data_IF_217143415785
#
_entry.id   IF_217143415785
#
_cell.length_a   1.000
_cell.length_b   1.000
_cell.length_c   1.000
_cell.angle_alpha   90.00
_cell.angle_beta   90.00
_cell.angle_gamma   90.00
#
_symmetry.space_group_name_H-M   'P 1'
#
loop_
_entity.id
_entity.type
_entity.pdbx_description
1 polymer ?
#
# COMPACT_ATOMS: atom_id res chain seq x y z
N UNK A 1 -6.56 24.84 -16.14
CA UNK A 1 -7.79 24.84 -15.45
C UNK A 1 -7.49 23.46 -13.96
N UNK A 2 -6.64 22.53 -14.43
CA UNK A 2 -6.01 21.72 -12.98
C UNK A 2 -5.67 22.25 -11.96
N UNK A 3 -4.02 23.00 -12.36
CA UNK A 3 -3.68 23.43 -11.62
C UNK A 3 -4.04 24.48 -10.71
N UNK A 4 -4.89 25.49 -11.32
CA UNK A 4 -5.76 26.55 -10.83
C UNK A 4 -6.44 26.08 -9.62
N UNK A 5 -7.19 24.71 -9.87
CA UNK A 5 -7.91 24.61 -8.86
C UNK A 5 -6.93 23.61 -7.38
N UNK A 6 -5.79 23.34 -8.08
CA UNK A 6 -4.67 22.68 -7.04
C UNK A 6 -4.45 23.31 -6.37
N UNK A 7 -3.72 24.72 -6.56
CA UNK A 7 -3.78 26.20 -5.94
C UNK A 7 -4.69 26.84 -5.21
N UNK A 8 -5.76 26.84 -5.87
CA UNK A 8 -7.26 27.35 -4.49
C UNK A 8 -7.12 26.14 -3.21
N UNK A 9 -7.24 24.78 -3.82
CA UNK A 9 -7.08 24.31 -2.75
C UNK A 9 -6.56 24.30 -1.78
N UNK A 10 -5.13 23.98 -1.70
CA UNK A 10 -3.41 23.88 -1.11
C UNK A 10 -4.44 25.28 -0.84
N UNK A 11 -4.21 26.86 -1.04
CA UNK A 11 -4.83 28.22 -0.07
C UNK A 11 -5.99 27.99 0.76
N UNK A 12 -6.83 27.43 0.64
CA UNK A 12 -8.19 27.03 1.48
C UNK A 12 -7.51 26.22 2.41
N UNK A 13 -6.70 25.16 2.67
CA UNK A 13 -6.20 24.29 3.28
C UNK A 13 -5.27 24.48 3.98
N UNK A 14 -4.65 26.08 3.74
CA UNK A 14 -3.42 26.79 4.43
C UNK A 14 -4.42 27.67 5.55
N UNK A 15 -5.03 28.42 4.99
CA UNK A 15 -6.49 28.63 5.69
C UNK A 15 -6.95 28.22 6.83
N UNK A 16 -7.59 27.03 6.39
CA UNK A 16 -8.19 26.35 7.35
C UNK A 16 -6.77 25.94 8.89
N UNK A 17 -5.99 25.55 8.31
CA UNK A 17 -4.65 25.01 9.43
C UNK A 17 -4.57 26.59 10.41
N UNK A 18 -4.68 27.70 9.69
CA UNK A 18 -4.71 29.05 10.58
C UNK A 18 -5.88 29.40 11.35
N UNK A 19 -7.09 28.99 10.97
CA UNK A 19 -8.21 29.31 11.64
C UNK A 19 -8.73 28.11 12.90
N UNK A 20 -8.36 27.10 12.36
CA UNK A 20 -8.23 25.57 13.31
C UNK A 20 -6.60 25.18 14.14
N UNK A 21 -5.67 25.82 14.50
CA UNK A 21 -4.52 25.54 14.39
C UNK A 21 -4.73 24.22 15.41
N UNK A 22 -5.36 24.38 16.71
CA UNK A 22 -5.63 22.79 17.52
C UNK A 22 -5.64 22.20 17.23
N UNK A 23 -7.33 22.26 16.26
CA UNK A 23 -7.45 20.59 15.43
C UNK A 23 -5.64 20.43 14.92
N UNK A 24 -5.14 21.13 13.87
CA UNK A 24 -4.18 20.84 12.82
C UNK A 24 -2.85 20.53 14.13
N UNK A 25 -2.79 20.83 14.74
CA UNK A 25 -1.58 20.30 16.28
C UNK A 25 -2.03 18.68 16.37
N UNK A 26 -3.22 18.41 17.24
CA UNK A 26 -3.86 17.15 17.84
C UNK A 26 -4.15 16.32 16.58
N UNK A 27 -3.95 16.53 15.07
CA UNK A 27 -4.53 15.34 14.35
C UNK A 27 -2.55 15.13 13.80
N UNK A 28 -1.94 16.28 13.94
CA UNK A 28 -0.54 15.95 13.28
C UNK A 28 0.04 15.44 14.76
N UNK A 29 0.14 15.47 15.69
CA UNK A 29 0.26 14.72 17.26
C UNK A 29 0.04 13.33 17.23
N UNK A 30 -1.29 12.57 16.39
CA UNK A 30 -2.08 11.79 16.44
C UNK A 30 -1.24 11.12 14.85
N UNK A 31 -1.06 11.56 14.03
CA UNK A 31 0.01 10.70 12.50
C UNK A 31 1.61 10.53 13.81
N UNK A 32 1.63 11.45 14.18
CA UNK A 32 3.24 11.51 14.92
C UNK A 32 3.47 10.28 15.37
N UNK A 33 2.18 9.68 16.81
CA UNK A 33 2.20 9.05 17.60
C UNK A 33 2.20 7.49 16.27
N UNK A 34 1.16 7.51 15.49
CA UNK A 34 0.79 5.85 14.42
C UNK A 34 2.29 5.77 14.11
N UNK A 35 2.97 7.18 13.35
CA UNK A 35 4.18 6.52 12.79
C UNK A 35 5.44 6.24 14.05
N UNK A 36 5.25 6.58 15.01
CA UNK A 36 5.97 6.63 15.67
C UNK A 36 6.45 5.19 16.56
N UNK A 37 5.11 4.82 16.97
CA UNK A 37 4.92 3.47 17.52
C UNK A 37 3.92 2.51 17.11
N UNK A 38 4.01 2.36 15.13
CA UNK A 38 3.29 1.32 14.88
C UNK A 38 3.88 1.41 13.32
N UNK A 39 4.08 2.40 12.40
CA UNK A 39 4.37 1.88 11.69
C UNK A 39 6.31 2.53 11.23
N UNK A 40 7.17 3.19 12.29
CA UNK A 40 8.30 3.01 12.21
C UNK A 40 8.79 1.10 12.54
N UNK A 41 8.31 1.17 13.49
CA UNK A 41 8.67 -0.45 14.52
C UNK A 41 8.39 -0.97 13.29
N UNK A 42 7.77 -1.35 12.75
CA UNK A 42 7.53 -2.79 11.80
C UNK A 42 7.91 -2.48 10.27
N UNK A 43 7.72 -1.02 9.71
CA UNK A 43 7.99 -1.15 8.41
C UNK A 43 9.39 -0.79 8.11
N UNK A 44 10.00 0.19 9.10
CA UNK A 44 11.84 0.11 8.54
C UNK A 44 12.80 -0.69 9.18
N UNK A 45 12.91 -1.75 10.08
CA UNK A 45 13.78 -2.61 10.11
C UNK A 45 13.32 -3.98 8.95
N UNK A 46 11.90 -4.42 8.68
CA UNK A 46 11.68 -4.90 7.38
C UNK A 46 12.19 -3.81 5.48
N UNK A 47 12.16 -2.83 5.92
CA UNK A 47 12.56 -2.19 4.34
C UNK A 47 13.90 -2.11 4.42
N UNK A 48 14.77 -2.59 5.47
CA UNK A 48 15.94 -2.50 5.60
C UNK A 48 16.40 -3.71 4.84
N UNK A 49 15.94 -4.69 5.59
CA UNK A 49 16.38 -6.19 5.29
C UNK A 49 16.05 -6.34 3.70
N UNK A 50 15.26 -6.19 3.36
CA UNK A 50 13.85 -6.31 2.14
C UNK A 50 15.19 -5.65 1.17
N UNK A 51 15.70 -4.40 1.02
CA UNK A 51 16.77 -3.65 0.60
C UNK A 51 18.29 -4.53 0.35
N UNK A 52 18.13 -4.56 1.54
CA UNK A 52 19.69 -5.68 1.69
C UNK A 52 19.66 -6.98 0.69
N UNK A 53 18.55 -8.02 1.13
CA UNK A 53 18.44 -9.03 0.37
C UNK A 53 18.29 -8.54 -1.29
N UNK A 54 17.57 -7.75 -1.78
CA UNK A 54 17.54 -7.46 -3.23
C UNK A 54 19.14 -6.77 -3.70
N UNK A 55 19.81 -6.47 -2.90
CA UNK A 55 21.35 -5.65 -3.12
C UNK A 55 21.80 -7.31 -3.23
N UNK A 56 22.12 -8.08 -2.57
CA UNK A 56 22.24 -9.82 -2.32
C UNK A 56 22.27 -10.74 -3.33
N UNK A 57 20.59 -9.80 -4.21
CA UNK A 57 20.73 -11.09 -5.74
C UNK A 57 19.40 -12.43 -5.46
N UNK A 58 18.70 -11.86 -3.98
CA UNK A 58 17.97 -12.93 -3.54
C UNK A 58 16.46 -12.71 -4.47
N UNK A 59 16.18 -11.78 -4.45
CA UNK A 59 15.22 -10.89 -5.83
C UNK A 59 15.63 -12.07 -7.16
N UNK A 60 16.33 -11.57 -7.69
CA UNK A 60 16.72 -12.13 -8.83
C UNK A 60 16.83 -13.67 -8.61
N UNK A 61 17.36 -14.32 -7.58
CA UNK A 61 17.20 -15.67 -7.68
C UNK A 61 15.82 -16.56 -7.36
N UNK A 62 14.73 -15.64 -6.54
CA UNK A 62 13.73 -16.35 -6.75
C UNK A 62 12.68 -15.96 -7.81
N UNK A 63 12.88 -14.59 -8.60
CA UNK A 63 12.75 -14.43 -9.61
C UNK A 63 13.25 -15.49 -11.07
N UNK A 64 13.81 -16.15 -11.12
CA UNK A 64 14.07 -17.26 -11.97
C UNK A 64 13.52 -18.56 -11.80
N UNK A 65 12.93 -18.71 -10.31
CA UNK A 65 12.44 -20.07 -10.02
C UNK A 65 10.52 -19.59 -10.51
N UNK A 66 10.32 -18.31 -10.39
CA UNK A 66 8.83 -17.94 -10.25
C UNK A 66 9.01 -18.10 -11.95
N UNK A 67 9.57 -17.18 -12.71
CA UNK A 67 9.81 -16.68 -14.34
C UNK A 67 8.59 -18.05 -15.18
N UNK A 68 8.73 -18.99 -14.54
CA UNK A 68 7.74 -20.01 -15.84
C UNK A 68 6.25 -20.47 -14.96
N UNK A 69 5.69 -20.41 -13.36
CA UNK A 69 4.62 -20.08 -13.60
C UNK A 69 4.32 -18.59 -13.78
N UNK A 70 5.11 -17.94 -13.65
CA UNK A 70 4.56 -16.49 -13.74
C UNK A 70 3.94 -15.83 -15.09
N UNK A 71 4.89 -16.28 -16.28
CA UNK A 71 4.88 -16.65 -17.37
C UNK A 71 3.48 -17.25 -17.42
N UNK A 72 3.16 -17.95 -17.14
CA UNK A 72 1.88 -19.10 -17.68
C UNK A 72 0.53 -18.51 -16.66
N UNK A 73 0.73 -18.17 -15.48
CA UNK A 73 0.04 -17.97 -14.95
C UNK A 73 -1.03 -16.28 -15.45
N UNK A 74 -0.30 -14.97 -15.77
CA UNK A 74 0.13 -13.82 -15.75
C UNK A 74 0.43 -13.27 -17.15
N UNK A 75 1.00 -13.82 -18.02
CA UNK A 75 2.14 -14.13 -19.04
C UNK A 75 2.59 -12.61 -19.05
N UNK A 76 3.70 -12.91 -17.98
CA UNK A 76 4.89 -11.71 -17.46
C UNK A 76 6.11 -12.39 -17.37
N UNK A 77 7.02 -11.58 -17.93
CA UNK A 77 8.71 -11.86 -17.33
C UNK A 77 9.29 -12.60 -16.58
N UNK A 78 10.11 -13.12 -16.72
CA UNK A 78 11.14 -13.27 -15.17
C UNK A 78 10.98 -11.93 -14.56
N UNK A 79 11.57 -10.65 -15.27
CA UNK A 79 11.75 -9.35 -14.41
C UNK A 79 10.13 -9.11 -13.93
N UNK A 80 8.95 -9.19 -14.65
CA UNK A 80 7.58 -8.95 -13.65
C UNK A 80 7.35 -9.81 -12.63
N UNK A 81 7.40 -11.32 -12.89
CA UNK A 81 8.02 -12.09 -11.67
C UNK A 81 8.69 -11.78 -10.45
N UNK A 82 9.37 -11.22 -10.66
CA UNK A 82 10.75 -10.51 -9.55
C UNK A 82 9.77 -9.25 -8.80
N UNK A 83 9.26 -8.37 -9.70
CA UNK A 83 8.68 -7.49 -9.29
C UNK A 83 6.93 -7.09 -8.63
N UNK A 84 6.32 -8.10 -8.93
CA UNK A 84 5.14 -9.36 -8.22
C UNK A 84 5.74 -9.95 -6.83
N UNK A 85 6.94 -10.23 -6.52
CA UNK A 85 7.61 -11.01 -5.34
C UNK A 85 7.96 -9.59 -4.58
N UNK A 86 8.76 -8.64 -5.28
CA UNK A 86 9.36 -7.63 -4.24
C UNK A 86 7.86 -6.65 -4.26
N UNK A 87 6.72 -6.75 -4.90
CA UNK A 87 5.63 -5.82 -4.15
C UNK A 87 5.29 -6.41 -2.89
N UNK A 88 5.08 -7.84 -3.29
CA UNK A 88 4.35 -8.31 -2.02
C UNK A 88 5.27 -8.34 -0.64
N UNK A 89 6.62 -8.94 -0.63
CA UNK A 89 7.78 -8.70 0.68
C UNK A 89 8.16 -7.32 0.64
N UNK A 90 8.30 -6.63 -0.07
CA UNK A 90 9.00 -5.21 0.49
C UNK A 90 7.95 -3.82 0.98
N UNK A 91 6.29 -4.30 0.00
CA UNK A 91 5.15 -3.70 1.22
C UNK A 91 5.15 -2.06 -0.33
N UNK A 92 4.50 -1.36 -0.25
CA UNK A 92 4.12 0.02 -0.97
C UNK A 92 5.49 1.04 -0.54
N UNK A 93 5.63 1.95 -0.79
CA UNK A 93 5.45 2.06 -2.65
C UNK A 93 6.46 1.19 -3.83
N UNK A 94 7.29 0.16 -2.83
CA UNK A 94 8.52 -0.67 -3.53
C UNK A 94 7.97 -1.26 -4.52
N UNK A 95 7.02 -1.84 -5.31
CA UNK A 95 6.61 -2.63 -5.99
C UNK A 95 6.48 -1.60 -6.85
N UNK A 96 6.11 -0.50 -7.04
CA UNK A 96 5.58 0.37 -7.86
C UNK A 96 7.64 0.36 -8.07
N UNK A 97 8.29 1.47 -7.36
CA UNK A 97 9.22 1.69 -7.55
C UNK A 97 10.08 0.71 -8.47
N UNK A 98 10.17 -0.39 -8.02
CA UNK A 98 10.97 -2.40 -9.08
C UNK A 98 10.54 -1.82 -10.49
N UNK A 99 9.11 -1.78 -10.62
CA UNK A 99 8.51 -1.80 -12.19
C UNK A 99 8.96 -0.41 -12.73
N UNK A 100 9.04 0.60 -12.30
CA UNK A 100 9.72 1.64 -12.97
C UNK A 100 11.15 1.29 -12.96
N UNK A 101 11.84 1.31 -12.07
CA UNK A 101 13.32 0.90 -12.33
C UNK A 101 13.64 -0.32 -13.76
N UNK A 102 13.00 -0.97 -13.41
CA UNK A 102 13.11 -2.31 -14.47
C UNK A 102 12.85 -2.10 -15.78
N UNK A 103 11.66 -0.47 -16.19
CA UNK A 103 11.21 -0.09 -17.28
C UNK A 103 12.26 0.68 -17.70
N UNK A 104 12.75 1.63 -16.79
CA UNK A 104 14.56 2.47 -17.24
C UNK A 104 15.15 1.44 -17.70
N UNK A 105 15.32 0.53 -17.03
CA UNK A 105 16.49 -0.37 -17.68
C UNK A 105 15.79 -1.29 -18.89
N UNK A 106 14.60 -1.39 -19.64
CA UNK A 106 14.76 -1.60 -20.47
C UNK A 106 14.09 -3.62 -20.52
N UNK A 107 14.28 -3.73 -19.19
CA UNK A 107 13.70 -5.32 -18.65
C UNK A 107 12.63 -5.56 -19.55
N UNK A 108 11.42 -4.33 -18.94
CA UNK A 108 10.38 -5.12 -19.06
C UNK A 108 9.82 -4.01 -20.42
N UNK A 109 8.91 -4.22 -21.13
CA UNK A 109 8.15 -3.73 -22.05
C UNK A 109 7.52 -2.49 -21.10
N UNK A 110 6.97 -1.50 -21.92
CA UNK A 110 5.72 -0.12 -21.40
C UNK A 110 4.63 -0.76 -21.11
N UNK A 111 3.76 -1.83 -21.99
CA UNK A 111 2.54 -2.47 -22.13
C UNK A 111 2.79 -3.63 -20.23
N UNK A 112 3.91 -3.98 -20.56
CA UNK A 112 4.12 -5.60 -19.27
C UNK A 112 4.21 -4.48 -17.97
N UNK A 113 4.97 -3.34 -18.10
CA UNK A 113 5.30 -2.30 -16.90
C UNK A 113 3.54 -1.70 -16.64
N UNK A 114 2.67 -1.40 -17.28
CA UNK A 114 1.71 -0.91 -16.83
C UNK A 114 0.61 -2.00 -16.46
N UNK A 115 0.68 -3.07 -17.07
CA UNK A 115 -0.28 -4.21 -16.40
C UNK A 115 0.88 -5.09 -15.15
N UNK A 116 2.10 -5.21 -14.82
CA UNK A 116 2.38 -4.92 -13.29
C UNK A 116 2.01 -3.66 -12.30
N UNK A 117 2.03 -2.77 -12.60
CA UNK A 117 1.24 -1.92 -11.88
C UNK A 117 -0.43 -1.98 -11.25
N UNK A 118 -1.06 -3.16 -12.26
CA UNK A 118 -2.21 -3.63 -11.66
C UNK A 118 -2.35 -4.65 -10.74
N UNK A 119 -1.41 -4.97 -9.90
CA UNK A 119 -1.42 -6.43 -9.29
C UNK A 119 -0.05 -6.39 -8.49
N UNK A 120 0.52 -5.66 -8.81
CA UNK A 120 2.57 -5.83 -8.01
C UNK A 120 2.48 -4.47 -6.80
N UNK A 121 1.84 -3.84 -7.11
CA UNK A 121 1.80 -2.57 -6.07
C UNK A 121 1.22 -3.46 -4.86
N UNK A 122 1.64 -4.13 -3.85
CA UNK A 122 1.08 -4.33 -2.94
C UNK A 122 1.46 -3.93 -1.27
N UNK A 123 0.82 -4.84 -0.20
CA UNK A 123 1.20 -4.11 1.30
C UNK A 123 2.17 -5.16 2.02
N UNK A 124 3.27 -4.83 2.72
CA UNK A 124 4.33 -5.66 2.77
C UNK A 124 3.44 -6.55 4.10
N UNK A 125 4.57 -8.14 4.43
CA UNK A 125 4.04 -8.51 5.64
C UNK A 125 4.34 -8.07 7.09
N UNK A 126 5.40 -6.73 6.50
CA UNK A 126 5.69 -6.11 8.37
C UNK A 126 4.29 -5.38 8.57
N UNK A 127 3.74 -4.62 7.71
CA UNK A 127 2.24 -4.30 7.84
C UNK A 127 0.97 -4.71 8.18
N UNK A 128 0.84 -6.28 7.79
CA UNK A 128 -0.10 -6.60 7.75
C UNK A 128 0.04 -7.70 9.10
N UNK A 129 1.31 -8.03 9.65
CA UNK A 129 1.47 -9.12 10.64
C UNK A 129 1.82 -7.99 11.64
N UNK A 130 2.34 -7.20 11.82
CA UNK A 130 2.67 -6.16 12.60
C UNK A 130 2.03 -5.09 13.21
N UNK A 131 1.78 -4.06 11.83
CA UNK A 131 0.69 -2.88 12.57
C UNK A 131 -0.25 -3.81 12.29
N UNK A 132 -0.86 -4.32 11.83
CA UNK A 132 -2.63 -4.67 12.01
C UNK A 132 -2.54 -6.23 13.10
N UNK A 133 -2.18 -6.84 12.68
CA UNK A 133 -2.00 -8.52 13.53
C UNK A 133 -1.47 -7.91 14.77
N UNK A 134 -0.40 -7.62 15.19
CA UNK A 134 -0.09 -7.35 16.64
C UNK A 134 -0.44 -5.98 17.31
N UNK A 135 -0.64 -4.75 16.23
CA UNK A 135 -0.55 -3.60 16.90
C UNK A 135 -1.95 -3.07 16.98
N UNK A 136 -3.15 -3.61 16.12
CA UNK A 136 -4.34 -3.18 16.29
C UNK A 136 -4.97 -4.68 16.73
N UNK A 137 -5.12 -5.63 15.90
CA UNK A 137 -6.10 -6.80 16.67
C UNK A 137 -5.50 -7.62 17.93
N UNK A 138 -4.33 -7.39 18.65
CA UNK A 138 -3.33 -7.92 19.23
C UNK A 138 -2.79 -9.62 19.24
N UNK A 139 -3.09 -9.89 17.91
CA UNK A 139 -2.61 -11.16 17.78
C UNK A 139 -1.79 -11.07 15.95
N UNK A 140 -0.46 -11.89 15.74
CA UNK A 140 0.33 -12.04 15.19
C UNK A 140 0.10 -12.90 14.17
N UNK A 141 -0.51 -13.74 15.08
CA UNK A 141 -1.22 -15.23 13.71
C UNK A 141 -2.25 -14.56 13.44
N UNK A 142 -3.37 -13.90 13.51
CA UNK A 142 -4.32 -13.39 12.70
C UNK A 142 -3.64 -12.34 11.65
N UNK A 143 -2.71 -11.68 12.11
CA UNK A 143 -1.85 -10.64 10.76
C UNK A 143 -1.22 -11.50 9.67
N UNK A 144 -0.84 -12.97 10.62
CA UNK A 144 -0.59 -13.91 9.01
C UNK A 144 -1.40 -14.84 8.30
N UNK A 145 -2.68 -14.38 8.62
CA UNK A 145 -3.70 -14.84 8.20
C UNK A 145 -4.41 -14.16 6.98
N UNK A 146 -4.42 -12.74 7.35
CA UNK A 146 -4.59 -11.46 6.76
C UNK A 146 -3.32 -11.25 5.17
N UNK A 147 -2.10 -11.55 6.07
CA UNK A 147 -0.90 -11.44 4.96
C UNK A 147 -1.10 -12.57 3.91
N UNK A 148 -1.47 -14.02 4.41
CA UNK A 148 -1.74 -15.01 3.24
C UNK A 148 -2.86 -14.35 2.15
N UNK A 149 -4.30 -13.94 2.78
CA UNK A 149 -5.67 -13.15 2.21
C UNK A 149 -5.07 -12.53 1.10
N UNK A 150 -3.95 -11.62 1.73
CA UNK A 150 -3.35 -9.90 0.84
C UNK A 150 -3.09 -10.76 -0.35
N UNK A 151 -1.87 -11.74 0.08
CA UNK A 151 -1.30 -12.45 -1.52
C UNK A 151 -1.94 -13.67 -2.02
N UNK A 152 -3.23 -13.92 -1.81
CA UNK A 152 -4.19 -14.60 -2.22
C UNK A 152 -4.92 -13.76 -3.36
N UNK A 153 -4.94 -11.88 -2.76
CA UNK A 153 -6.16 -11.29 -3.29
C UNK A 153 -5.15 -10.90 -4.51
N UNK A 154 -3.78 -10.51 -4.48
CA UNK A 154 -3.23 -10.07 -4.99
C UNK A 154 -3.06 -10.95 -6.57
N UNK A 155 -2.37 -12.04 -5.83
CA UNK A 155 -2.68 -13.57 -7.33
C UNK A 155 -4.21 -13.36 -8.48
N UNK A 156 -5.21 -13.31 -7.28
CA UNK A 156 -6.12 -13.60 -8.32
C UNK A 156 -6.16 -12.14 -8.94
N UNK A 157 -5.97 -11.03 -8.39
CA UNK A 157 -6.24 -9.78 -8.87
C UNK A 157 -5.17 -9.88 -10.59
N UNK A 158 -4.12 -10.15 -9.80
CA UNK A 158 -2.97 -10.74 -11.68
C UNK A 158 -3.96 -11.36 -13.11
N UNK A 159 -4.73 -12.43 -12.96
CA UNK A 159 -5.29 -12.95 -13.14
C UNK A 159 -6.27 -12.27 -14.35
N UNK A 160 -6.92 -10.80 -13.62
CA UNK A 160 -7.69 -10.16 -14.55
C UNK A 160 -6.67 -9.06 -15.54
N UNK A 161 -5.28 -8.95 -15.08
CA UNK A 161 -4.36 -8.66 -15.95
C UNK A 161 -3.50 -9.20 -17.13
N UNK A 162 -3.89 -10.74 -17.18
CA UNK A 162 -3.46 -11.54 -17.90
C UNK A 162 -3.37 -11.26 -19.44
N UNK A 163 -1.77 -11.49 -20.34
CA UNK A 163 -2.06 -11.26 -21.88
C UNK A 163 -1.35 -13.02 -22.02
N UNK A 164 -2.25 -12.96 -22.90
CA UNK A 164 -1.32 -14.68 -23.63
C UNK A 164 -0.60 -14.13 -24.37
N UNK A 165 0.56 -14.47 -24.56
CA UNK A 165 1.77 -14.13 -25.41
C UNK A 165 3.25 -14.60 -25.08
N UNK A 166 4.60 -14.21 -25.72
CA UNK A 166 5.39 -14.86 -25.62
C UNK A 166 6.14 -12.76 -24.93
N UNK A 167 6.07 -13.18 -23.20
CA UNK A 167 7.01 -12.36 -23.13
C UNK A 167 8.17 -12.28 -23.79
N UNK A 168 9.06 -10.88 -23.93
CA UNK A 168 9.66 -10.64 -24.26
C UNK A 168 11.01 -9.94 -23.10
N UNK A 169 11.55 -9.98 -22.03
CA UNK A 169 11.73 -9.90 -20.92
C UNK A 169 12.81 -10.80 -20.86
N UNK A 170 14.23 -10.33 -19.92
CA UNK A 170 15.06 -10.69 -19.82
C UNK A 170 15.46 -10.75 -17.47
N UNK A 171 15.46 -11.65 -17.11
CA UNK A 171 15.25 -11.80 -15.59
C UNK A 171 16.71 -10.89 -15.75
N UNK A 172 15.99 -9.95 -14.34
CA UNK A 172 17.45 -8.86 -13.27
C UNK A 172 18.69 -9.55 -14.13
N UNK A 173 19.75 -9.15 -14.39
CA UNK A 173 20.93 -9.27 -13.55
C UNK A 173 21.35 -9.22 -12.15
N UNK A 174 22.11 -9.96 -11.61
CA UNK A 174 22.18 -10.18 -10.09
C UNK A 174 23.48 -8.68 -9.63
N UNK A 175 22.55 -8.42 -9.10
CA UNK A 175 23.36 -7.26 -8.44
C UNK A 175 25.05 -7.67 -8.17
N UNK A 176 25.56 -6.55 -8.51
CA UNK A 176 27.02 -6.92 -8.39
C UNK A 176 27.35 -6.67 -6.25
N UNK A 177 27.92 -7.42 -6.15
CA UNK A 177 28.34 -6.99 -4.32
C UNK A 177 29.08 -5.59 -4.67
N UNK A 178 28.33 -4.57 -4.05
CA UNK A 178 28.75 -3.09 -3.53
C UNK A 178 28.92 -3.21 -2.06
N UNK A 179 30.26 -2.83 -1.58
CA UNK A 179 30.61 -2.92 0.00
C UNK A 179 30.45 -1.85 0.60
N UNK A 180 29.19 -1.99 0.35
CA UNK A 180 28.18 -0.52 1.53
C UNK A 180 26.84 -1.10 1.32
N UNK A 181 26.50 -2.42 0.53
CA UNK A 181 24.89 -2.89 0.68
C UNK A 181 23.67 -2.84 2.09
N UNK A 182 24.49 -2.71 2.88
CA UNK A 182 23.68 -2.58 4.41
C UNK A 182 23.65 -0.96 4.94
N UNK A 183 24.54 -0.10 4.67
CA UNK A 183 24.78 1.52 4.49
C UNK A 183 23.54 2.16 3.54
N UNK A 184 23.65 1.62 2.51
CA UNK A 184 22.55 2.32 1.45
C UNK A 184 21.45 1.09 2.00
N UNK A 185 20.97 0.12 2.11
CA UNK A 185 19.85 -0.18 2.76
C UNK A 185 19.29 0.10 3.40
N UNK A 186 20.09 0.79 4.56
CA UNK A 186 19.56 1.76 5.58
C UNK A 186 19.16 3.37 4.76
N UNK A 187 19.84 3.70 4.05
CA UNK A 187 19.08 5.41 3.84
C UNK A 187 17.94 4.96 3.01
N UNK A 188 18.17 3.80 2.37
CA UNK A 188 16.37 3.44 1.47
C UNK A 188 15.74 3.67 2.17
N UNK A 189 15.59 2.91 2.75
CA UNK A 189 14.47 2.30 3.75
C UNK A 189 14.39 4.01 4.98
N UNK A 190 15.55 4.58 5.46
CA UNK A 190 15.15 6.04 5.99
C UNK A 190 14.45 6.75 5.05
N UNK A 191 14.50 7.27 3.86
CA UNK A 191 13.80 7.91 2.40
C UNK A 191 12.68 7.43 2.39
N UNK A 192 12.10 6.20 2.24
CA UNK A 192 11.10 5.95 2.04
C UNK A 192 10.06 5.79 3.47
N UNK A 193 10.94 5.92 4.87
CA UNK A 193 9.60 5.62 5.83
C UNK A 193 9.79 7.15 5.95
N UNK A 194 10.34 8.16 5.86
CA UNK A 194 10.07 9.57 5.85
C UNK A 194 9.26 9.78 4.85
N UNK A 195 8.86 9.26 3.53
CA UNK A 195 7.99 9.64 2.62
C UNK A 195 6.49 9.40 3.11
N UNK A 196 6.48 7.67 3.61
CA UNK A 196 5.48 7.09 3.89
C UNK A 196 4.62 8.08 5.43
N UNK A 197 5.05 8.49 6.24
CA UNK A 197 5.41 9.21 7.53
C UNK A 197 4.60 10.63 6.61
N UNK A 198 5.37 11.21 5.94
CA UNK A 198 5.16 12.73 5.53
C UNK A 198 3.45 12.52 4.98
N UNK A 199 3.15 11.45 4.16
CA UNK A 199 1.72 11.27 3.54
C UNK A 199 0.95 11.16 5.18
N UNK A 200 1.15 10.05 6.05
CA UNK A 200 0.06 9.97 6.89
C UNK A 200 -0.06 11.01 7.21
N UNK A 201 1.17 11.76 7.68
CA UNK A 201 0.74 13.49 8.39
C UNK A 201 -0.09 14.52 7.74
N UNK A 202 0.20 14.11 6.41
CA UNK A 202 -0.50 15.09 5.50
C UNK A 202 -2.41 14.64 5.53
N UNK A 203 -2.35 13.39 5.39
CA UNK A 203 -4.01 12.88 5.18
C UNK A 203 -4.32 12.97 6.61
N UNK A 204 -3.88 12.91 7.74
CA UNK A 204 -4.49 12.86 9.20
C UNK A 204 -4.66 14.24 9.57
N UNK A 205 -4.03 15.14 9.08
CA UNK A 205 -4.58 16.66 8.95
C UNK A 205 -5.91 17.01 8.48
N UNK A 206 -5.72 16.56 7.11
CA UNK A 206 -6.81 16.68 6.56
C UNK A 206 -8.37 15.95 7.08
N UNK A 207 -7.69 14.83 7.40
CA UNK A 207 -9.00 14.17 8.29
C UNK A 207 -9.52 15.19 9.14
N UNK A 208 -8.66 15.97 10.07
CA UNK A 208 -8.74 16.10 11.29
C UNK A 208 -9.21 17.86 10.82
N UNK A 209 -8.76 18.22 9.61
CA UNK A 209 -9.80 19.50 9.53
C UNK A 209 -10.99 19.03 9.03
N UNK A 210 -11.52 18.19 8.32
CA UNK A 210 -12.48 17.78 7.90
C UNK A 210 -13.75 17.56 9.04
N UNK A 211 -13.29 17.01 10.13
CA UNK A 211 -14.00 16.24 11.12
C UNK A 211 -13.99 17.45 12.07
N UNK A 212 -12.98 18.44 12.36
CA UNK A 212 -13.42 19.91 12.69
C UNK A 212 -14.59 20.73 12.21
N UNK A 213 -15.11 20.52 10.69
CA UNK A 213 -15.98 20.74 10.80
C UNK A 213 -17.33 19.79 10.64
N UNK A 214 -17.30 18.88 11.63
CA UNK A 214 -18.36 17.82 11.21
C UNK A 214 -18.50 17.07 9.97
N UNK A 215 -17.60 17.30 8.79
CA UNK A 215 -17.74 16.97 7.56
C UNK A 215 -17.47 15.22 7.48
N UNK A 216 -16.41 14.83 7.92
CA UNK A 216 -15.73 13.55 8.53
C UNK A 216 -17.05 12.63 9.08
N UNK A 217 -17.66 12.93 10.19
CA UNK A 217 -18.20 12.37 10.98
C UNK A 217 -19.70 12.40 10.44
N UNK A 218 -20.01 13.80 9.68
CA UNK A 218 -21.45 13.74 8.89
C UNK A 218 -21.34 12.23 7.62
N UNK A 219 -20.07 12.10 6.56
CA UNK A 219 -19.98 11.08 5.52
C UNK A 219 -19.74 10.33 6.47
N UNK A 220 -19.25 9.65 7.51
CA UNK A 220 -19.40 8.65 8.11
C UNK A 220 -20.77 8.06 8.87
N UNK A 221 -21.66 8.80 9.13
CA UNK A 221 -23.12 8.65 9.74
C UNK A 221 -23.56 7.76 8.32
N UNK A 222 -23.82 8.83 7.19
CA UNK A 222 -24.32 8.53 5.86
C UNK A 222 -23.65 6.77 5.66
N UNK A 223 -22.62 6.72 5.72
CA UNK A 223 -22.07 5.50 4.84
C UNK A 223 -22.77 4.68 6.10
N UNK A 224 -22.58 4.23 7.59
CA UNK A 224 -23.03 3.78 8.16
C UNK A 224 -24.47 3.11 8.13
N UNK A 225 -25.16 4.40 7.89
CA UNK A 225 -27.17 4.34 7.23
C UNK A 225 -27.27 3.42 6.68
N UNK A 226 -26.23 3.73 5.02
CA UNK A 226 -26.35 3.17 3.91
C UNK A 226 -26.10 1.68 4.07
N UNK A 227 -24.79 1.32 4.80
CA UNK A 227 -24.17 0.30 4.98
C UNK A 227 -24.55 -1.13 5.64
N UNK A 228 -25.26 -0.53 7.08
CA UNK A 228 -25.78 -0.86 8.49
C UNK A 228 -24.46 -1.03 9.18
N UNK A 229 -23.10 -0.56 8.80
CA UNK A 229 -22.02 -0.96 9.95
C UNK A 229 -21.88 0.33 11.07
N UNK A 230 -21.28 -0.18 11.80
CA UNK A 230 -21.28 0.19 12.71
C UNK A 230 -20.62 1.52 12.88
N UNK A 231 -20.77 2.63 13.41
CA UNK A 231 -20.24 4.31 13.08
C UNK A 231 -18.70 4.17 13.22
N UNK A 232 -18.10 3.44 14.02
CA UNK A 232 -17.12 3.17 14.31
C UNK A 232 -16.18 2.85 12.88
N UNK A 233 -16.28 1.42 12.52
CA UNK A 233 -16.24 0.87 11.32
C UNK A 233 -16.52 1.71 9.94
N UNK A 234 -17.49 2.59 9.89
CA UNK A 234 -17.90 3.46 8.67
C UNK A 234 -16.51 4.48 8.90
N UNK A 235 -16.46 4.93 10.07
CA UNK A 235 -15.36 5.65 10.67
C UNK A 235 -13.70 5.35 9.50
N UNK A 236 -13.35 4.08 10.04
CA UNK A 236 -12.16 3.52 9.63
C UNK A 236 -12.33 2.84 8.39
N UNK A 237 -13.39 2.84 7.29
CA UNK A 237 -13.50 2.96 6.08
C UNK A 237 -13.26 4.12 5.40
N UNK A 238 -13.85 5.04 6.04
CA UNK A 238 -13.87 6.65 5.12
C UNK A 238 -12.45 6.69 5.57
N UNK A 239 -11.65 6.69 6.70
CA UNK A 239 -10.37 7.08 6.80
C UNK A 239 -9.57 6.45 6.16
N UNK A 240 -9.81 5.04 6.39
CA UNK A 240 -8.78 4.21 4.93
C UNK A 240 -8.76 4.35 3.85
N UNK A 241 -10.27 4.92 3.01
CA UNK A 241 -10.39 5.10 1.97
C UNK A 241 -8.90 6.72 1.42
N UNK A 242 -8.92 7.22 2.41
CA UNK A 242 -8.10 8.57 2.38
C UNK A 242 -6.83 8.16 2.95
N UNK A 243 -6.51 7.41 3.92
CA UNK A 243 -5.09 7.01 4.63
C UNK A 243 -5.19 5.93 4.70
N UNK A 244 -4.14 4.89 5.03
CA UNK A 244 -4.25 3.63 4.89
C UNK A 244 -4.18 3.06 6.52
N UNK A 245 -2.89 4.18 7.20
CA UNK A 245 -2.78 4.13 8.48
C UNK A 245 -3.54 4.38 9.44
N UNK A 246 -4.20 5.33 9.31
CA UNK A 246 -5.33 6.42 9.99
C UNK A 246 -6.64 5.26 9.70
N UNK A 247 -6.87 4.66 8.53
CA UNK A 247 -7.84 3.61 8.63
C UNK A 247 -7.87 2.41 9.54
N UNK A 248 -6.75 1.89 9.51
CA UNK A 248 -6.01 0.53 10.10
C UNK A 248 -6.38 0.85 11.96
N UNK A 249 -5.53 2.34 12.14
CA UNK A 249 -5.41 2.59 13.40
C UNK A 249 -6.83 2.81 14.01
N UNK A 250 -7.59 3.56 13.01
CA UNK A 250 -8.88 4.04 13.51
C UNK A 250 -9.85 2.49 13.94
N UNK A 251 -9.48 1.31 13.94
CA UNK A 251 -10.07 0.17 13.81
C UNK A 251 -9.62 -0.37 15.39
N UNK A 252 -8.48 0.02 16.06
CA UNK A 252 -8.16 -0.42 17.69
C UNK A 252 -9.52 -0.16 18.34
N UNK A 253 -10.00 -1.38 19.13
CA UNK A 253 -10.81 -1.69 20.05
C UNK A 253 -12.31 -2.43 19.08
N UNK A 254 -11.78 -2.35 17.95
CA UNK A 254 -12.79 -3.30 17.13
C UNK A 254 -12.95 -4.44 17.50
N UNK A 255 -14.12 -5.50 17.93
CA UNK A 255 -14.08 -6.74 17.51
C UNK A 255 -13.48 -7.45 16.61
N UNK A 256 -12.66 -8.25 16.51
CA UNK A 256 -12.54 -9.69 15.97
C UNK A 256 -13.85 -10.41 15.01
N UNK A 257 -14.04 -9.29 13.83
CA UNK A 257 -15.58 -10.08 13.12
C UNK A 257 -15.23 -10.43 11.67
N UNK A 258 -15.99 -11.30 11.08
CA UNK A 258 -15.96 -11.17 9.58
C UNK A 258 -15.77 -9.80 9.10
N UNK A 259 -17.23 -8.98 9.78
CA UNK A 259 -17.16 -8.20 8.79
C UNK A 259 -15.64 -6.73 9.55
N UNK A 260 -15.30 -6.72 10.34
CA UNK A 260 -14.28 -6.19 10.60
C UNK A 260 -12.52 -6.66 9.73
N UNK A 261 -12.94 -7.89 9.49
CA UNK A 261 -11.63 -8.64 9.03
C UNK A 261 -11.74 -8.28 7.44
N UNK A 262 -13.12 -8.22 6.71
CA UNK A 262 -13.37 -8.00 6.09
C UNK A 262 -13.08 -6.63 5.34
N UNK A 263 -12.98 -5.28 6.11
CA UNK A 263 -13.01 -4.02 6.35
C UNK A 263 -11.48 -3.44 6.27
N UNK A 264 -10.60 -4.43 7.06
CA UNK A 264 -9.08 -4.38 7.25
C UNK A 264 -8.84 -5.15 5.93
N UNK A 265 -9.08 -6.09 5.54
CA UNK A 265 -8.74 -6.65 4.31
C UNK A 265 -8.44 -5.67 3.24
N UNK A 266 -9.25 -5.33 3.37
CA UNK A 266 -10.61 -4.44 1.83
C UNK A 266 -9.63 -2.85 1.88
N UNK A 267 -9.52 -2.32 3.30
CA UNK A 267 -8.61 -1.27 3.13
C UNK A 267 -7.02 -1.55 3.26
N UNK A 268 -6.53 -2.54 3.08
CA UNK A 268 -5.16 -3.19 2.90
C UNK A 268 -5.00 -2.85 0.94
N UNK A 269 -6.03 -3.92 0.49
CA UNK A 269 -6.50 -4.41 -0.83
C UNK A 269 -6.54 -2.44 -1.59
N UNK A 270 -7.10 -1.51 -1.03
CA UNK A 270 -7.34 -0.73 -1.46
C UNK A 270 -5.92 0.32 -1.37
N UNK A 271 -5.44 0.59 -0.66
CA UNK A 271 -4.16 1.10 -0.18
C UNK A 271 -4.40 2.57 0.40
N UNK A 272 -5.52 3.22 0.29
CA UNK A 272 -6.05 4.72 0.32
C UNK A 272 -5.38 5.21 -0.25
N UNK A 273 -5.63 6.49 -0.81
CA UNK A 273 -5.50 7.91 -1.61
C UNK A 273 -4.14 8.13 -1.36
N UNK A 274 -3.52 8.27 0.00
CA UNK A 274 -1.97 8.33 0.30
C UNK A 274 -1.35 7.26 -0.72
N UNK A 275 -1.65 6.30 -0.42
CA UNK A 275 -0.62 5.15 -1.24
C UNK A 275 -0.93 5.44 -2.79
N UNK A 276 -1.68 5.60 -3.22
CA UNK A 276 -1.83 6.17 -4.64
C UNK A 276 -0.94 7.32 -5.11
N UNK A 277 -1.05 8.42 -4.30
CA UNK A 277 0.00 9.45 -4.26
C UNK A 277 1.41 9.23 -4.37
N UNK A 278 1.31 8.44 -2.98
CA UNK A 278 3.03 7.44 -3.10
C UNK A 278 3.31 7.04 -4.28
N UNK A 279 2.43 6.23 -5.11
CA UNK A 279 3.11 5.57 -6.14
C UNK A 279 3.02 6.39 -7.51
N UNK A 280 2.08 7.19 -7.45
CA UNK A 280 2.29 8.18 -8.33
C UNK A 280 3.53 9.20 -8.78
N UNK A 281 3.80 9.41 -7.58
CA UNK A 281 5.02 10.35 -7.18
C UNK A 281 6.57 9.25 -7.18
N UNK A 282 6.43 8.16 -7.42
CA UNK A 282 7.47 6.88 -7.87
C UNK A 282 7.38 7.03 -9.24
N UNK A 283 6.61 6.71 -10.17
CA UNK A 283 5.97 6.60 -11.54
C UNK A 283 6.75 8.19 -12.06
N UNK A 284 6.35 9.30 -11.25
CA UNK A 284 6.91 10.75 -12.02
C UNK A 284 7.61 11.09 -13.39
N UNK A 285 8.70 10.32 -12.99
CA UNK A 285 9.81 10.02 -14.18
C UNK A 285 10.04 8.96 -14.63
N UNK A 286 8.85 8.58 -14.79
CA UNK A 286 8.67 7.10 -16.22
C UNK A 286 7.95 7.86 -17.18
N UNK A 287 7.58 7.00 -18.09
CA UNK A 287 6.38 6.63 -19.05
C UNK A 287 5.33 5.83 -18.78
N UNK A 288 4.94 5.30 -17.50
CA UNK A 288 4.40 4.47 -17.43
C UNK A 288 2.76 5.21 -16.63
N UNK A 289 1.56 4.81 -17.49
CA UNK A 289 0.52 5.94 -17.10
C UNK A 289 -0.09 4.60 -15.79
N UNK A 290 -0.83 5.63 -14.96
CA UNK A 290 -1.03 5.09 -13.66
C UNK A 290 -2.52 4.28 -14.04
N UNK A 291 -3.36 4.23 -14.56
CA UNK A 291 -4.66 3.81 -15.27
C UNK A 291 -5.15 2.46 -15.11
N UNK A 292 -4.32 1.48 -15.19
CA UNK A 292 -4.16 0.39 -14.57
C UNK A 292 -3.93 -0.14 -13.03
N UNK A 293 -2.89 0.75 -12.20
CA UNK A 293 -2.73 0.99 -11.09
C UNK A 293 -3.78 0.98 -10.42
N UNK A 294 -4.71 1.83 -10.49
CA UNK A 294 -6.02 2.11 -9.73
C UNK A 294 -7.43 0.65 -10.29
N UNK A 295 -7.80 0.50 -11.19
CA UNK A 295 -8.61 -0.22 -12.38
C UNK A 295 -7.92 -1.59 -10.66
N UNK A 296 -6.06 -2.55 -10.47
CA UNK A 296 -6.09 -3.54 -9.81
C UNK A 296 -6.69 -3.30 -8.35
N UNK A 297 -6.52 -1.77 -7.63
CA UNK A 297 -6.73 -1.44 -6.58
C UNK A 297 -7.95 -1.84 -5.82
N UNK A 298 -8.69 -1.10 -6.99
CA UNK A 298 -10.21 -1.45 -7.25
C UNK A 298 -10.37 -3.18 -6.55
N UNK A 299 -10.38 -3.58 -7.71
CA UNK A 299 -10.70 -5.05 -8.15
C UNK A 299 -9.79 -6.24 -6.74
N UNK A 300 -8.60 -5.76 -6.00
CA UNK A 300 -7.66 -6.39 -4.99
C UNK A 300 -9.13 -5.55 -3.50
N UNK A 301 -9.03 -4.61 -3.69
CA UNK A 301 -10.48 -4.20 -2.56
C UNK A 301 -11.05 -4.95 -2.31
N UNK A 302 -11.78 -5.37 -3.27
CA UNK A 302 -12.93 -6.15 -3.58
C UNK A 302 -12.72 -7.74 -3.09
N UNK A 303 -11.86 -8.24 -4.30
CA UNK A 303 -11.30 -9.61 -4.00
C UNK A 303 -10.86 -9.71 -2.52
N UNK A 304 -10.15 -8.40 -2.09
CA UNK A 304 -9.43 -8.95 -0.22
C UNK A 304 -10.44 -8.60 0.72
N UNK A 305 -11.27 -8.14 0.14
CA UNK A 305 -12.39 -7.71 1.44
C UNK A 305 -13.53 -9.25 1.50
N UNK A 306 -14.08 -9.42 0.44
CA UNK A 306 -14.33 -11.05 0.28
C UNK A 306 -14.13 -12.10 1.21
N UNK A 307 -12.27 -11.87 0.72
CA UNK A 307 -11.35 -13.20 1.51
C UNK A 307 -11.41 -13.17 2.61
N UNK A 308 -11.33 -11.73 3.42
CA UNK A 308 -10.91 -11.51 4.92
C UNK A 308 -12.47 -12.00 5.39
N UNK A 309 -13.68 -11.47 4.70
CA UNK A 309 -15.23 -12.05 5.42
C UNK A 309 -14.94 -13.60 5.43
N UNK A 310 -15.06 -14.29 4.37
CA UNK A 310 -14.57 -15.72 4.59
C UNK A 310 -13.69 -16.02 5.68
N UNK A 311 -12.42 -15.39 5.70
CA UNK A 311 -11.50 -15.85 7.06
C UNK A 311 -12.15 -15.56 8.16
N UNK A 312 -13.08 -14.20 8.42
CA UNK A 312 -13.55 -14.52 9.44
C UNK A 312 -14.59 -15.23 9.97
N UNK A 313 -15.29 -16.11 9.16
CA UNK A 313 -16.31 -17.21 9.09
C UNK A 313 -15.20 -17.98 9.79
N UNK A 314 -14.49 -18.76 9.16
CA UNK A 314 -13.58 -19.66 9.66
C UNK A 314 -12.52 -19.91 11.31
N UNK A 315 -12.53 -18.41 11.73
CA UNK A 315 -12.21 -18.29 12.38
C UNK A 315 -12.99 -18.72 14.66
#
# INVERSE_FOLDING_TARGET
>A
MKAKIATIAALCAMLEMILAPQQMIESGRYALSLCAELIIPSLFPFFVLSGLLNRLGFAAAIARQLAKPAARLYGVSGAGATAFFMGLVGGYPLGAAYIADMRRQGLVSLEEAERLMGFCSNSGPAFLVGSIGAGVFGSARLGVGLYIIHVLAAAITGLFFRVDGKCRGSAPAAPRESGGALIESVRQAAQSILSVCGFIVCFCVIIGLLDAHGMFSLLAGQLAQITGLELHAARAVLAGFLELGSGIGSMRGLAVSPANLAIAAGIVGWGGVSVHFQTYAVLADSDIKGGLHLAGRLINCAVSAALGYIFGLLL
#
